data_IF_225929723680
#
_entry.id   IF_225929723680
#
_cell.length_a   1.000
_cell.length_b   1.000
_cell.length_c   1.000
_cell.angle_alpha   90.00
_cell.angle_beta   90.00
_cell.angle_gamma   90.00
#
_symmetry.space_group_name_H-M   'P 1'
#
loop_
_entity.id
_entity.type
_entity.pdbx_description
1 polymer ?
#
# COMPACT_ATOMS: atom_id res chain seq x y z
N UNK A 1 -8.98 -24.74 9.68
CA UNK A 1 -7.95 -24.55 8.79
C UNK A 1 -7.17 -23.42 9.01
N UNK A 2 -6.09 -22.54 9.55
CA UNK A 2 -5.83 -20.96 9.44
C UNK A 2 -4.91 -20.66 8.09
N UNK A 3 -5.53 -19.63 7.86
CA UNK A 3 -4.79 -19.26 6.15
C UNK A 3 -4.44 -17.38 6.51
N UNK A 4 -2.88 -17.66 6.45
CA UNK A 4 -2.57 -16.44 6.79
C UNK A 4 -2.21 -15.81 5.51
N UNK A 5 -2.39 -14.81 5.21
CA UNK A 5 -2.19 -13.63 4.23
C UNK A 5 -1.02 -12.63 4.42
N UNK A 6 -0.68 -12.22 3.30
CA UNK A 6 -0.14 -10.77 3.28
C UNK A 6 -0.68 -9.68 2.55
N UNK A 7 -0.16 -8.53 2.91
CA UNK A 7 -0.50 -7.72 1.69
C UNK A 7 0.79 -7.25 0.36
N UNK A 8 0.42 -7.42 -0.25
CA UNK A 8 1.78 -6.51 -1.48
C UNK A 8 1.13 -5.60 -2.23
N UNK A 9 1.49 -4.39 -1.67
CA UNK A 9 1.10 -3.16 -2.90
C UNK A 9 1.90 -2.31 -3.70
N UNK A 10 1.61 -2.55 -4.93
CA UNK A 10 2.27 -2.27 -5.97
C UNK A 10 1.96 -0.16 -6.32
N UNK A 11 3.06 0.84 -6.05
CA UNK A 11 2.44 1.88 -6.31
C UNK A 11 2.53 2.74 -7.87
N UNK A 12 2.50 1.16 -8.81
CA UNK A 12 2.56 2.23 -10.10
C UNK A 12 0.49 1.65 -10.61
N UNK A 13 -0.18 1.23 -9.33
CA UNK A 13 -1.47 1.20 -9.20
C UNK A 13 -2.20 2.11 -9.15
N UNK A 14 -1.63 3.29 -8.67
CA UNK A 14 -1.71 4.82 -8.33
C UNK A 14 -1.86 5.70 -9.54
N UNK A 15 -2.38 6.63 -9.44
CA UNK A 15 -2.29 7.38 -10.52
C UNK A 15 -1.44 8.35 -10.90
N UNK A 16 -0.44 8.59 -11.61
CA UNK A 16 0.78 9.22 -11.82
C UNK A 16 0.59 10.51 -10.90
N UNK A 17 -0.64 11.09 -10.97
CA UNK A 17 -0.40 12.28 -10.26
C UNK A 17 -0.21 12.23 -8.71
N UNK A 18 -0.48 11.28 -8.21
CA UNK A 18 0.07 10.55 -6.93
C UNK A 18 1.32 10.13 -6.34
N UNK A 19 1.79 8.95 -7.60
CA UNK A 19 3.06 8.65 -7.75
C UNK A 19 3.24 8.61 -9.14
N UNK A 20 3.90 9.72 -8.80
CA UNK A 20 4.83 9.33 -10.60
C UNK A 20 6.54 8.87 -10.45
N UNK A 21 6.56 8.45 -8.95
CA UNK A 21 8.18 7.74 -8.99
C UNK A 21 8.17 6.23 -8.78
N UNK A 22 7.81 5.97 -10.36
CA UNK A 22 7.54 4.30 -9.93
C UNK A 22 8.05 3.97 -11.74
N UNK A 23 8.57 3.02 -12.47
CA UNK A 23 9.21 2.76 -13.42
C UNK A 23 8.18 2.49 -14.40
N UNK A 24 6.93 2.36 -14.01
CA UNK A 24 5.75 1.80 -14.61
C UNK A 24 4.36 2.28 -14.71
N UNK A 25 4.77 4.11 -14.64
CA UNK A 25 3.50 5.04 -14.47
C UNK A 25 2.27 4.64 -15.31
N UNK A 26 1.14 4.56 -15.30
CA UNK A 26 -0.23 4.70 -16.16
C UNK A 26 -1.36 5.47 -15.19
N UNK A 27 -1.41 5.98 -16.29
CA UNK A 27 -2.68 7.40 -16.11
C UNK A 27 -4.03 6.39 -15.93
N UNK A 28 -4.65 7.09 -14.85
CA UNK A 28 -6.47 6.54 -14.89
C UNK A 28 -5.96 4.99 -13.77
N UNK A 29 -5.14 5.55 -12.82
CA UNK A 29 -4.62 4.44 -11.56
C UNK A 29 -6.03 5.09 -10.24
N UNK A 30 -5.60 4.40 -9.27
CA UNK A 30 -6.07 4.59 -8.13
C UNK A 30 -5.83 6.02 -7.29
N UNK A 31 -6.44 6.81 -6.57
CA UNK A 31 -6.29 8.06 -5.87
C UNK A 31 -5.66 7.31 -4.84
N UNK A 32 -4.72 7.84 -4.24
CA UNK A 32 -4.45 7.68 -2.54
C UNK A 32 -5.49 7.36 -1.31
N UNK A 33 -7.00 8.08 -1.60
CA UNK A 33 -8.10 8.02 -1.24
C UNK A 33 -8.59 6.47 -1.33
N UNK A 34 -8.77 6.10 -2.52
CA UNK A 34 -9.08 4.77 -3.30
C UNK A 34 -8.44 3.32 -2.27
N UNK A 35 -6.68 4.15 -2.35
CA UNK A 35 -6.16 2.88 -2.20
C UNK A 35 -6.17 2.74 -0.71
N UNK A 36 -6.32 3.70 0.02
CA UNK A 36 -6.53 3.72 1.99
C UNK A 36 -7.68 3.12 1.97
N UNK A 37 -8.83 3.27 1.29
CA UNK A 37 -10.45 2.39 1.72
C UNK A 37 -10.01 1.11 1.11
N UNK A 38 -9.12 0.95 0.28
CA UNK A 38 -9.17 -0.98 -0.08
C UNK A 38 -8.54 -1.41 0.94
N UNK A 39 -7.43 -0.72 1.25
CA UNK A 39 -6.51 -1.87 2.32
C UNK A 39 -7.12 -1.89 3.93
N UNK A 40 -7.89 -0.48 4.07
CA UNK A 40 -9.01 -0.62 5.38
C UNK A 40 -9.97 -1.73 5.18
N UNK A 41 -10.42 -1.71 3.84
CA UNK A 41 -11.23 -3.03 3.59
C UNK A 41 -11.26 -4.29 3.75
N UNK A 42 -9.81 -4.33 4.08
CA UNK A 42 -8.93 -5.97 4.69
C UNK A 42 -9.12 -6.06 5.89
N UNK A 43 -9.56 -5.27 6.72
CA UNK A 43 -10.20 -5.68 8.07
C UNK A 43 -10.74 -6.71 8.79
N UNK A 44 -10.26 -7.67 9.33
CA UNK A 44 -10.88 -9.00 9.60
C UNK A 44 -10.10 -10.30 8.70
N UNK A 45 -9.57 -9.75 7.84
CA UNK A 45 -8.61 -10.75 7.50
C UNK A 45 -7.28 -11.08 8.59
N UNK A 46 -6.60 -12.72 7.97
CA UNK A 46 -5.98 -13.25 8.82
C UNK A 46 -4.55 -12.87 8.32
N UNK A 47 -4.41 -11.45 8.55
CA UNK A 47 -2.95 -10.79 7.98
C UNK A 47 -1.70 -10.74 8.68
N UNK A 48 -0.82 -11.24 8.48
CA UNK A 48 0.84 -11.59 9.25
C UNK A 48 1.78 -10.54 8.58
N UNK A 49 1.85 -9.76 7.61
CA UNK A 49 2.73 -9.03 6.54
C UNK A 49 1.92 -8.26 5.44
N UNK A 50 3.05 -7.25 5.39
CA UNK A 50 2.94 -6.46 3.95
C UNK A 50 4.36 -5.92 3.46
N UNK A 51 3.77 -5.48 2.32
CA UNK A 51 5.26 -4.82 1.90
C UNK A 51 4.42 -3.92 0.60
N UNK A 52 4.93 -2.86 0.34
CA UNK A 52 4.85 -1.68 -0.76
C UNK A 52 6.14 -1.96 -1.47
N UNK A 53 5.84 -1.79 -3.07
CA UNK A 53 6.80 -2.05 -3.87
C UNK A 53 6.82 -1.61 -4.95
N UNK A 54 7.86 -1.46 -6.20
CA UNK A 54 7.85 -0.35 -7.31
C UNK A 54 8.34 1.06 -7.14
N UNK A 55 8.38 1.58 -6.03
CA UNK A 55 9.06 2.95 -5.40
C UNK A 55 10.30 3.35 -5.97
N UNK A 56 10.45 3.87 -7.18
CA UNK A 56 12.02 4.12 -7.80
C UNK A 56 11.69 5.72 -7.54
N UNK A 57 12.75 6.20 -6.63
CA UNK A 57 13.56 7.53 -6.22
C UNK A 57 13.42 8.65 -7.52
N UNK A 58 14.14 8.08 -8.21
CA UNK A 58 14.98 8.83 -9.62
C UNK A 58 13.98 9.09 -10.54
N UNK A 59 12.76 9.21 -10.09
CA UNK A 59 11.84 9.30 -10.81
C UNK A 59 10.84 10.12 -10.61
N UNK A 60 10.88 10.36 -9.22
CA UNK A 60 10.24 11.64 -8.38
C UNK A 60 11.16 12.32 -7.32
N UNK A 61 11.99 13.17 -8.25
CA UNK A 61 12.87 14.02 -7.41
C UNK A 61 12.08 15.10 -6.44
N UNK A 62 10.80 14.95 -6.23
CA UNK A 62 10.01 15.92 -4.77
C UNK A 62 10.01 14.88 -3.93
N UNK A 63 9.67 13.77 -3.98
CA UNK A 63 9.66 12.52 -2.86
C UNK A 63 8.59 12.63 -2.38
N UNK A 64 7.72 12.37 -3.19
CA UNK A 64 6.00 12.50 -3.25
C UNK A 64 5.69 11.09 -3.19
N UNK A 65 6.28 10.21 -3.98
CA UNK A 65 6.03 8.59 -3.92
C UNK A 65 6.48 7.90 -2.91
N UNK A 66 7.65 8.48 -2.78
CA UNK A 66 8.00 7.66 -1.36
C UNK A 66 7.25 8.08 -0.31
N UNK A 67 6.67 9.19 0.26
CA UNK A 67 5.39 9.57 1.15
C UNK A 67 4.27 8.81 1.24
N UNK A 68 3.79 8.83 0.32
CA UNK A 68 2.67 8.03 -0.33
C UNK A 68 2.82 6.64 0.42
N UNK A 69 4.30 5.80 -0.52
CA UNK A 69 4.69 4.72 -0.36
C UNK A 69 4.52 4.25 1.21
N UNK A 70 4.65 5.14 1.99
CA UNK A 70 5.28 5.51 3.74
C UNK A 70 3.46 5.24 4.26
N UNK A 71 3.13 6.47 3.88
CA UNK A 71 1.73 6.09 4.06
C UNK A 71 0.70 4.73 3.79
N UNK A 72 1.07 3.98 2.53
CA UNK A 72 0.47 2.90 2.33
C UNK A 72 0.76 1.76 3.67
N UNK A 73 2.37 1.76 3.87
CA UNK A 73 2.98 1.03 4.82
C UNK A 73 2.27 0.87 5.83
N UNK A 74 1.80 2.49 6.08
CA UNK A 74 1.18 2.75 7.60
C UNK A 74 0.08 1.71 7.80
N UNK A 75 -0.68 1.86 6.74
CA UNK A 75 -2.58 1.73 6.49
C UNK A 75 -2.21 0.45 6.42
N UNK A 76 -1.26 -0.41 6.26
CA UNK A 76 -0.82 -1.96 6.33
C UNK A 76 -0.76 -2.43 7.13
N UNK A 77 -0.05 -1.68 8.02
CA UNK A 77 0.98 -1.89 9.44
C UNK A 77 -0.33 -1.95 10.51
N UNK A 78 -1.40 -0.76 9.98
CA UNK A 78 -2.17 -0.81 10.89
C UNK A 78 -3.43 -2.07 10.99
N UNK A 79 -3.86 -2.36 9.80
CA UNK A 79 -4.56 -3.55 9.49
C UNK A 79 -3.83 -4.93 10.03
N UNK A 80 -2.60 -5.00 9.60
CA UNK A 80 -1.99 -5.87 9.84
C UNK A 80 -2.17 -6.15 11.83
N UNK A 81 -1.53 -5.14 12.16
CA UNK A 81 -1.48 -4.92 14.12
C UNK A 81 -2.81 -5.73 14.19
N UNK A 82 -3.95 -4.77 14.05
CA UNK A 82 -5.44 -5.28 14.18
C UNK A 82 -5.53 -6.48 14.22
N UNK A 83 -5.02 -7.31 12.74
CA UNK A 83 -5.59 -8.80 12.81
C UNK A 83 -4.49 -9.72 13.70
N UNK A 84 -3.56 -9.43 14.08
CA UNK A 84 -2.49 -10.40 15.20
C UNK A 84 -3.00 -9.81 16.17
N UNK A 85 -3.59 -8.71 16.75
CA UNK A 85 -4.37 -8.71 18.24
C UNK A 85 -5.31 -9.35 18.18
N UNK A 86 -6.23 -9.78 17.21
CA UNK A 86 -7.22 -10.29 17.26
C UNK A 86 -7.30 -11.61 17.13
N UNK A 87 -6.44 -12.38 17.29
CA UNK A 87 -5.71 -13.70 17.67
C UNK A 87 -5.11 -14.28 18.34
N UNK A 88 -5.15 -13.09 19.29
CA UNK A 88 -4.59 -13.44 20.86
C UNK A 88 -5.58 -13.87 21.49
#
# INVERSE_FOLDING_TARGET
MCIRDSISFDVDGLDPVYAPGTGTPEVGGFTTHEAQQMIRSLRGLQLFGGDVVEVAPPFDPSGTTALVGASIMFEILCVVSESVASRK
#
